data_IF_393547638308
#
_entry.id   IF_393547638308
#
_cell.length_a   1.000
_cell.length_b   1.000
_cell.length_c   1.000
_cell.angle_alpha   90.00
_cell.angle_beta   90.00
_cell.angle_gamma   90.00
#
_symmetry.space_group_name_H-M   'P 1'
#
loop_
_entity.id
_entity.type
_entity.pdbx_description
1 polymer ?
#
# COMPACT_ATOMS: atom_id res chain seq x y z
N UNK A 1 2.31 17.30 7.04
CA UNK A 1 3.93 17.12 7.60
C UNK A 1 5.06 17.20 7.19
N UNK A 2 6.21 17.59 7.05
CA UNK A 2 7.39 17.43 6.23
C UNK A 2 7.58 15.94 6.31
N UNK A 3 8.27 15.47 5.42
CA UNK A 3 8.98 14.07 5.18
C UNK A 3 9.82 13.72 6.29
N UNK A 4 9.61 12.97 7.13
CA UNK A 4 10.10 12.14 8.36
C UNK A 4 11.68 11.79 7.69
N UNK A 5 12.89 11.70 8.77
CA UNK A 5 14.23 10.89 8.35
C UNK A 5 13.64 9.18 8.29
N UNK A 6 13.23 9.14 8.40
CA UNK A 6 13.30 7.46 8.55
C UNK A 6 11.91 6.82 7.35
N UNK A 7 11.67 7.83 6.36
CA UNK A 7 10.48 7.35 5.72
C UNK A 7 10.45 6.84 4.53
N UNK A 8 11.93 5.95 4.15
CA UNK A 8 12.21 4.98 3.25
C UNK A 8 12.90 4.12 4.04
N UNK A 9 12.77 3.58 5.06
CA UNK A 9 13.26 2.07 6.05
C UNK A 9 12.77 1.97 6.70
N UNK A 10 12.31 1.35 5.28
CA UNK A 10 10.74 -0.14 5.39
C UNK A 10 11.02 -1.06 6.66
N UNK A 11 12.51 -1.14 6.21
CA UNK A 11 12.88 -2.67 7.49
C UNK A 11 13.02 -2.12 8.99
N UNK A 12 13.48 -1.11 9.22
CA UNK A 12 13.27 -0.46 10.27
C UNK A 12 12.21 -0.33 10.94
N UNK A 13 11.37 0.34 10.10
CA UNK A 13 9.63 0.54 10.61
C UNK A 13 9.06 -0.98 10.43
N UNK A 14 9.12 -1.85 10.03
CA UNK A 14 8.76 -2.92 10.23
C UNK A 14 9.18 -3.40 11.60
N UNK A 15 10.71 -3.50 12.22
CA UNK A 15 11.27 -3.90 13.06
C UNK A 15 10.35 -3.15 14.30
N UNK A 16 11.09 -2.18 13.98
CA UNK A 16 9.66 -0.62 15.28
C UNK A 16 8.20 -1.07 15.52
N UNK A 17 7.61 -1.56 14.45
CA UNK A 17 6.49 -1.97 14.38
C UNK A 17 6.31 -3.54 15.91
N UNK A 18 7.23 -4.50 15.34
CA UNK A 18 7.00 -5.76 16.09
C UNK A 18 7.76 -5.43 17.19
N UNK A 19 8.58 -4.45 17.58
CA UNK A 19 8.54 -4.06 19.00
C UNK A 19 7.48 -3.58 19.48
N UNK A 20 6.96 -2.58 19.32
CA UNK A 20 5.82 -2.10 19.92
C UNK A 20 4.48 -3.64 20.16
N UNK A 21 4.51 -4.19 19.13
CA UNK A 21 3.48 -5.17 19.72
C UNK A 21 4.21 -6.31 20.38
N UNK A 22 5.57 -6.70 20.63
CA UNK A 22 6.14 -7.44 21.91
C UNK A 22 6.07 -6.75 22.67
N UNK A 23 5.89 -5.49 22.80
CA UNK A 23 5.81 -4.77 24.10
C UNK A 23 4.36 -4.88 25.26
N UNK A 24 3.02 -5.32 23.89
CA UNK A 24 1.93 -4.80 24.10
C UNK A 24 1.87 -6.51 24.66
N UNK A 25 2.04 -7.62 24.11
CA UNK A 25 2.24 -8.98 24.62
C UNK A 25 2.36 -9.11 25.96
N UNK A 26 3.97 -8.38 26.40
CA UNK A 26 4.56 -8.92 27.45
C UNK A 26 4.00 -7.88 28.89
N UNK A 27 3.38 -6.38 28.43
CA UNK A 27 3.19 -5.49 29.12
C UNK A 27 1.64 -5.13 29.36
N UNK A 28 0.71 -5.65 28.62
CA UNK A 28 -0.68 -5.59 28.94
C UNK A 28 -1.01 -6.75 29.82
N UNK A 29 -0.69 -7.87 30.01
CA UNK A 29 -1.00 -9.05 31.16
C UNK A 29 -1.19 -8.42 32.54
N UNK A 30 0.15 -7.68 32.70
CA UNK A 30 0.39 -7.35 34.09
C UNK A 30 -0.73 -6.41 34.63
N UNK A 31 -0.94 -4.99 33.31
CA UNK A 31 -2.11 -4.12 33.56
C UNK A 31 -2.98 -4.51 33.76
N UNK A 32 -3.61 -5.70 33.00
CA UNK A 32 -5.03 -6.27 33.61
C UNK A 32 -4.95 -6.93 34.64
N UNK A 33 -4.34 -7.52 35.05
CA UNK A 33 -3.62 -7.84 36.74
C UNK A 33 -3.95 -7.07 37.62
N UNK A 34 -3.59 -5.53 37.34
CA UNK A 34 -3.42 -4.35 38.22
C UNK A 34 -4.76 -4.09 38.12
N UNK A 35 -5.52 -4.11 37.29
CA UNK A 35 -6.76 -3.44 36.99
C UNK A 35 -7.32 -1.85 36.38
N UNK A 36 -5.45 -1.65 35.90
CA UNK A 36 -5.70 -0.54 34.82
C UNK A 36 -6.27 -0.36 33.52
N UNK A 37 -6.35 -2.02 33.25
CA UNK A 37 -6.52 -2.07 31.61
C UNK A 37 -7.83 -3.32 31.44
N UNK A 38 -8.75 -3.01 31.03
CA UNK A 38 -9.66 -4.04 30.79
C UNK A 38 -9.17 -5.46 29.84
N UNK A 39 -9.58 -6.79 29.88
CA UNK A 39 -8.79 -7.53 28.88
C UNK A 39 -9.58 -7.62 27.52
N UNK A 40 -10.29 -6.99 27.18
CA UNK A 40 -11.21 -6.40 26.04
C UNK A 40 -10.35 -5.53 25.14
N UNK A 41 -10.05 -4.26 26.01
CA UNK A 41 -8.84 -3.05 25.34
C UNK A 41 -7.45 -3.78 25.37
N UNK A 42 -6.95 -4.74 26.28
CA UNK A 42 -5.36 -5.61 25.83
C UNK A 42 -5.76 -6.25 24.65
N UNK A 43 -6.53 -7.02 24.37
CA UNK A 43 -6.74 -7.35 23.65
C UNK A 43 -6.73 -7.00 22.08
N UNK A 44 -7.89 -5.86 22.20
CA UNK A 44 -7.69 -4.94 20.97
C UNK A 44 -6.08 -4.15 20.55
N UNK A 45 -5.72 -3.83 21.81
CA UNK A 45 -4.39 -3.34 21.79
C UNK A 45 -3.18 -4.39 20.92
N UNK A 46 -3.70 -5.32 21.37
CA UNK A 46 -2.54 -6.27 21.03
C UNK A 46 -2.83 -6.68 19.45
N UNK A 47 -4.54 -6.71 18.92
CA UNK A 47 -4.91 -6.76 17.40
C UNK A 47 -4.00 -6.34 16.80
N UNK A 48 -4.49 -4.76 17.31
CA UNK A 48 -4.15 -3.33 15.92
C UNK A 48 -2.68 -3.01 15.86
N UNK A 49 -1.93 -3.61 16.84
CA UNK A 49 -0.50 -3.66 16.69
C UNK A 49 0.22 -4.76 15.80
N UNK A 50 -0.36 -6.03 15.88
CA UNK A 50 -0.22 -7.23 15.44
C UNK A 50 -0.10 -6.69 13.91
N UNK A 51 -1.72 -6.10 13.45
CA UNK A 51 -1.63 -5.79 12.63
C UNK A 51 -1.14 -5.10 11.60
N UNK A 52 -0.21 -4.01 12.49
CA UNK A 52 0.52 -2.90 11.85
C UNK A 52 1.67 -3.69 11.80
N UNK A 53 2.20 -4.63 12.27
CA UNK A 53 3.50 -5.03 12.87
C UNK A 53 3.33 -6.04 11.27
N UNK A 54 2.34 -6.81 10.81
CA UNK A 54 2.09 -7.78 9.88
C UNK A 54 2.20 -6.75 8.37
N UNK A 55 1.60 -5.69 8.49
CA UNK A 55 1.45 -4.45 7.19
C UNK A 55 3.09 -4.30 6.57
N UNK A 56 3.51 -4.08 8.02
CA UNK A 56 5.17 -3.42 7.57
C UNK A 56 6.14 -4.61 7.49
N UNK A 57 5.77 -5.58 7.64
CA UNK A 57 6.35 -6.96 7.04
C UNK A 57 6.11 -7.09 5.49
N UNK A 58 5.03 -7.28 5.45
CA UNK A 58 4.58 -7.36 3.95
C UNK A 58 4.95 -6.61 3.13
N UNK A 59 5.30 -4.97 3.26
CA UNK A 59 6.06 -4.10 2.52
C UNK A 59 7.07 -4.35 2.67
N UNK A 60 8.16 -4.91 3.41
CA UNK A 60 9.60 -5.30 3.33
C UNK A 60 9.86 -6.52 2.46
N UNK A 61 8.67 -7.50 2.33
CA UNK A 61 8.72 -8.71 1.92
C UNK A 61 8.53 -8.92 0.26
N UNK A 62 7.91 -7.56 0.20
CA UNK A 62 7.04 -7.17 -1.08
C UNK A 62 5.61 -7.63 -1.31
N UNK A 63 5.26 -8.32 -0.51
CA UNK A 63 4.23 -9.25 -0.56
C UNK A 63 2.42 -8.06 -0.45
N UNK A 64 1.46 -8.80 -1.23
CA UNK A 64 0.23 -7.91 -1.06
C UNK A 64 0.00 -7.70 0.27
N UNK A 65 -0.60 -6.81 1.06
CA UNK A 65 -1.35 -6.50 2.04
C UNK A 65 -2.49 -7.75 1.89
N UNK A 66 -2.60 -8.64 3.19
CA UNK A 66 -3.19 -9.72 3.50
C UNK A 66 -4.82 -8.96 3.50
N UNK A 67 -5.91 -9.65 2.98
CA UNK A 67 -7.17 -9.26 2.97
C UNK A 67 -7.79 -8.92 4.35
N UNK A 68 -7.37 -9.56 5.11
CA UNK A 68 -8.12 -9.47 6.49
C UNK A 68 -7.49 -8.31 7.98
N UNK A 69 -6.03 -7.67 7.01
CA UNK A 69 -5.43 -6.53 7.75
C UNK A 69 -6.52 -5.56 8.11
N UNK A 70 -7.33 -4.89 7.07
CA UNK A 70 -8.22 -4.26 6.88
C UNK A 70 -9.98 -4.18 7.91
N UNK A 71 -10.14 -6.22 8.04
CA UNK A 71 -11.21 -6.34 8.32
C UNK A 71 -10.93 -6.26 10.28
N UNK A 72 -11.30 -6.04 11.07
CA UNK A 72 -11.84 -6.15 12.54
C UNK A 72 -11.84 -7.50 12.99
N UNK A 73 -13.36 -7.72 12.16
CA UNK A 73 -14.33 -8.88 12.28
C UNK A 73 -13.07 -10.32 12.14
N UNK A 74 -11.88 -10.06 11.06
CA UNK A 74 -10.87 -10.41 10.54
C UNK A 74 -9.52 -11.11 11.31
N UNK A 75 -9.90 -10.13 12.60
CA UNK A 75 -8.31 -9.73 13.46
C UNK A 75 -7.71 -8.82 12.67
N UNK A 76 -7.92 -8.03 11.91
CA UNK A 76 -7.41 -6.41 11.20
C UNK A 76 -7.44 -5.45 12.26
N UNK A 77 -7.49 -4.06 11.54
CA UNK A 77 -7.76 -3.45 12.31
C UNK A 77 -7.88 -1.64 11.22
N UNK A 78 -8.66 -1.17 11.77
CA UNK A 78 -9.64 0.56 10.93
C UNK A 78 -8.39 1.15 10.81
N UNK A 79 -8.33 2.08 9.95
CA UNK A 79 -6.91 2.70 10.02
C UNK A 79 -7.13 3.85 11.19
N UNK A 80 -8.20 4.08 11.39
CA UNK A 80 -8.24 5.41 12.67
C UNK A 80 -8.06 4.43 13.99
N UNK A 81 -7.94 3.05 14.12
CA UNK A 81 -7.82 2.28 15.52
C UNK A 81 -5.80 2.16 15.32
N UNK A 82 -5.51 2.29 13.99
CA UNK A 82 -3.74 1.90 13.92
C UNK A 82 -3.49 3.18 13.87
N UNK A 83 -4.21 4.39 13.87
CA UNK A 83 -3.05 5.84 13.85
C UNK A 83 -3.28 5.88 15.19
N UNK A 84 -4.59 5.86 16.25
CA UNK A 84 -4.31 6.64 17.27
C UNK A 84 -3.22 4.95 18.44
N UNK A 85 -3.26 4.14 18.15
CA UNK A 85 -2.74 3.29 18.72
C UNK A 85 -0.94 3.31 18.57
N UNK A 86 -0.77 3.87 17.34
CA UNK A 86 0.37 4.41 17.03
C UNK A 86 0.27 5.82 17.97
N UNK A 87 -0.16 7.00 17.91
CA UNK A 87 -0.12 7.94 18.74
C UNK A 87 0.37 7.95 20.16
N UNK A 88 -0.90 7.05 20.97
CA UNK A 88 -0.90 6.55 22.19
C UNK A 88 0.89 5.90 22.44
N UNK A 89 1.08 5.14 21.51
CA UNK A 89 2.61 4.41 21.66
C UNK A 89 3.67 5.41 21.59
N UNK A 90 3.70 6.63 21.12
CA UNK A 90 4.66 7.33 20.60
C UNK A 90 5.19 8.67 21.96
N UNK A 91 3.93 8.42 22.76
CA UNK A 91 3.82 9.23 24.20
C UNK A 91 5.23 9.43 25.06
N UNK A 92 5.46 8.07 25.24
CA UNK A 92 6.20 8.11 26.06
C UNK A 92 7.82 7.79 25.76
N UNK A 93 7.79 7.08 24.72
CA UNK A 93 9.24 7.43 23.68
C UNK A 93 10.05 9.12 23.37
N UNK A 94 8.81 9.40 22.86
CA UNK A 94 8.38 11.12 22.48
C UNK A 94 9.39 12.05 23.68
N UNK A 95 8.46 11.97 25.10
CA UNK A 95 8.54 11.97 26.41
C UNK A 95 10.55 12.50 26.69
N UNK A 96 10.44 10.75 26.79
CA UNK A 96 11.66 9.87 27.22
C UNK A 96 12.89 10.37 25.83
N UNK A 97 12.93 11.04 24.59
CA UNK A 97 13.94 11.08 23.63
C UNK A 97 13.86 13.19 23.96
N UNK A 98 13.28 13.83 24.56
CA UNK A 98 13.07 15.04 24.64
C UNK A 98 13.83 15.36 26.18
N UNK A 99 13.77 14.19 26.96
CA UNK A 99 14.51 14.45 28.36
C UNK A 99 16.30 13.96 27.88
N UNK A 100 16.37 12.69 27.29
CA UNK A 100 17.70 12.28 26.83
C UNK A 100 17.89 12.34 25.38
N UNK A 101 18.52 14.20 25.19
CA UNK A 101 19.02 13.85 23.96
C UNK A 101 20.08 13.50 23.28
N UNK A 102 20.61 13.19 23.54
CA UNK A 102 21.89 12.45 23.57
C UNK A 102 21.83 10.96 23.22
N UNK A 103 20.80 10.19 23.61
CA UNK A 103 20.18 8.68 23.51
C UNK A 103 19.80 8.91 22.41
N UNK A 104 20.70 8.56 21.12
CA UNK A 104 20.43 7.76 20.21
C UNK A 104 19.68 7.24 19.90
N UNK A 105 19.31 6.35 20.66
CA UNK A 105 18.28 5.06 20.68
C UNK A 105 17.15 5.55 20.91
N UNK A 106 17.19 5.86 21.43
CA UNK A 106 15.43 7.05 22.44
C UNK A 106 15.24 7.65 21.48
N UNK A 107 15.60 8.41 20.94
CA UNK A 107 15.50 9.51 20.12
C UNK A 107 15.25 8.51 18.43
N UNK A 108 16.61 7.74 17.91
CA UNK A 108 15.72 6.84 16.77
C UNK A 108 14.28 6.32 16.13
N UNK A 109 13.97 5.72 18.16
CA UNK A 109 13.07 4.67 18.34
C UNK A 109 11.85 5.36 18.01
N UNK A 110 12.07 7.09 18.96
CA UNK A 110 10.66 7.84 18.55
C UNK A 110 10.38 8.72 17.42
N UNK A 111 11.71 8.88 16.60
CA UNK A 111 11.34 9.41 15.16
C UNK A 111 10.86 8.25 14.25
N UNK A 112 11.30 7.31 14.49
CA UNK A 112 10.40 5.75 13.88
C UNK A 112 8.88 6.04 13.98
N UNK A 113 8.97 5.65 15.43
CA UNK A 113 7.26 5.76 15.27
C UNK A 113 6.24 6.80 14.91
N UNK A 114 7.02 8.16 15.13
CA UNK A 114 6.30 8.94 14.27
C UNK A 114 6.73 8.81 12.77
N UNK A 115 7.46 8.29 12.05
CA UNK A 115 7.15 7.82 10.72
C UNK A 115 6.34 6.92 10.65
N UNK A 116 5.87 6.03 11.31
CA UNK A 116 5.04 5.17 11.30
C UNK A 116 3.23 5.62 11.12
N UNK A 117 3.46 6.92 11.95
CA UNK A 117 2.55 7.83 12.17
C UNK A 117 2.11 8.35 11.02
N UNK A 118 3.33 9.19 10.35
CA UNK A 118 3.10 9.75 8.95
C UNK A 118 2.81 8.92 7.88
N UNK A 119 3.35 7.77 8.18
CA UNK A 119 2.60 6.51 6.73
C UNK A 119 1.40 6.66 7.07
N UNK A 120 1.03 6.45 8.27
CA UNK A 120 -0.80 6.35 8.28
C UNK A 120 -1.47 7.34 7.77
N UNK A 121 -0.79 8.24 7.65
CA UNK A 121 -1.73 9.56 7.39
C UNK A 121 -1.12 10.19 6.00
N UNK A 122 0.01 9.48 5.03
CA UNK A 122 0.39 9.90 3.99
C UNK A 122 -0.65 9.66 2.61
N UNK A 123 -0.49 10.18 1.71
CA UNK A 123 -1.20 9.97 -0.03
C UNK A 123 0.23 10.32 -0.93
N UNK A 124 0.10 9.31 -1.55
CA UNK A 124 -0.29 7.89 -1.58
C UNK A 124 0.41 7.16 -0.70
N UNK A 125 -0.42 5.82 0.13
CA UNK A 125 0.03 5.27 1.59
C UNK A 125 1.13 4.61 1.11
N UNK A 126 1.88 4.17 2.38
CA UNK A 126 3.11 3.54 2.51
C UNK A 126 3.11 2.23 1.18
N UNK A 127 2.04 1.55 1.54
CA UNK A 127 1.32 0.19 0.62
C UNK A 127 1.11 0.44 -0.63
N UNK A 128 0.58 1.68 -1.08
CA UNK A 128 0.62 1.79 -2.49
C UNK A 128 1.60 1.84 -3.34
N UNK A 129 2.70 2.78 -2.37
CA UNK A 129 4.41 3.07 -2.40
C UNK A 129 5.09 1.76 -3.17
N UNK A 130 4.84 0.63 -1.59
CA UNK A 130 5.68 -0.35 -1.78
C UNK A 130 4.80 -1.52 -2.92
N UNK A 131 3.93 -1.45 -3.51
CA UNK A 131 2.93 -2.31 -4.31
C UNK A 131 3.59 -1.62 -5.78
N UNK A 132 3.58 -0.46 -6.20
CA UNK A 132 4.32 0.12 -7.18
C UNK A 132 5.34 0.22 -7.52
N UNK A 133 6.16 0.07 -6.22
CA UNK A 133 7.97 -0.82 -6.46
C UNK A 133 7.95 -1.71 -6.68
N UNK A 134 7.32 -2.92 -6.24
CA UNK A 134 7.16 -4.28 -6.60
C UNK A 134 6.54 -4.42 -8.41
N UNK A 135 5.97 -3.51 -9.02
CA UNK A 135 5.94 -3.85 -10.37
C UNK A 135 6.57 -3.46 -11.13
N UNK A 136 7.33 -2.39 -10.85
CA UNK A 136 8.57 -1.59 -11.16
C UNK A 136 10.00 -2.80 -11.36
N UNK A 137 9.75 -3.70 -10.25
CA UNK A 137 10.71 -4.62 -9.64
C UNK A 137 10.32 -6.49 -10.93
N UNK A 138 9.36 -6.65 -10.83
CA UNK A 138 9.12 -7.33 -11.83
C UNK A 138 9.22 -7.25 -13.31
N UNK A 139 9.94 -8.67 -13.31
CA UNK A 139 10.63 -9.19 -14.98
C UNK A 139 9.07 -8.61 -15.77
N UNK A 140 9.47 -7.73 -16.82
CA UNK A 140 8.36 -7.94 -18.04
C UNK A 140 7.81 -9.37 -17.86
N UNK A 141 6.52 -9.16 -18.01
CA UNK A 141 5.83 -11.06 -18.19
C UNK A 141 6.85 -10.79 -20.31
N UNK A 142 7.33 -12.15 -20.07
CA UNK A 142 7.63 -12.51 -21.51
C UNK A 142 6.65 -12.17 -22.48
N UNK A 143 6.87 -11.45 -23.51
CA UNK A 143 6.12 -10.83 -24.65
C UNK A 143 5.43 -12.20 -25.53
N UNK A 144 4.23 -12.12 -25.49
CA UNK A 144 3.80 -13.72 -25.63
C UNK A 144 4.40 -13.61 -27.44
N UNK A 145 4.05 -14.65 -28.11
CA UNK A 145 5.19 -15.17 -29.33
C UNK A 145 4.12 -13.81 -30.58
N UNK A 146 4.81 -13.07 -30.80
CA UNK A 146 4.34 -12.70 -31.91
C UNK A 146 3.33 -13.19 -32.96
N UNK A 147 2.51 -13.59 -32.76
CA UNK A 147 1.59 -14.84 -33.63
C UNK A 147 1.61 -14.16 -35.39
N UNK A 148 2.69 -15.19 -35.87
CA UNK A 148 2.91 -14.37 -37.31
C UNK A 148 1.47 -13.98 -37.80
N UNK A 149 1.00 -12.90 -38.63
CA UNK A 149 0.21 -12.69 -39.04
C UNK A 149 0.25 -13.62 -40.64
N UNK A 150 -0.59 -14.35 -40.30
CA UNK A 150 -0.82 -15.19 -41.26
C UNK A 150 -1.44 -14.58 -42.57
N UNK A 151 -0.38 -14.09 -43.90
CA UNK A 151 -0.96 -13.33 -44.83
C UNK A 151 -2.16 -14.06 -45.19
N UNK A 152 -3.70 -13.22 -45.60
CA UNK A 152 -4.78 -14.50 -45.92
C UNK A 152 -4.21 -14.59 -47.55
N UNK A 153 -4.10 -15.79 -47.72
CA UNK A 153 -3.83 -16.72 -48.87
C UNK A 153 -4.74 -15.70 -50.25
N UNK A 154 -3.91 -15.26 -50.74
CA UNK A 154 -4.85 -14.60 -51.90
C UNK A 154 -5.74 -15.46 -52.59
N UNK A 155 -6.66 -15.31 -52.15
CA UNK A 155 -8.36 -15.58 -53.33
C UNK A 155 -8.03 -14.90 -55.07
N UNK A 156 -7.59 -15.49 -55.54
CA UNK A 156 -8.07 -15.15 -57.44
C UNK A 156 -9.24 -14.63 -57.49
N UNK A 157 -9.46 -13.38 -56.82
CA UNK A 157 -11.35 -13.16 -57.23
C UNK A 157 -10.87 -13.20 -58.91
N UNK A 158 -11.67 -13.98 -59.86
CA UNK A 158 -11.77 -14.07 -60.87
C UNK A 158 -13.28 -13.45 -61.32
N UNK A 159 -13.62 -12.12 -60.84
CA UNK A 159 -14.53 -11.34 -61.08
C UNK A 159 -14.54 -10.97 -62.78
N UNK A 160 -14.89 -11.08 -63.78
CA UNK A 160 -15.52 -10.31 -65.18
C UNK A 160 -16.00 -9.23 -64.72
N UNK A 161 -14.64 -8.45 -65.14
CA UNK A 161 -14.46 -7.08 -65.49
C UNK A 161 -15.99 -6.00 -66.29
N UNK A 162 -17.32 -6.05 -65.90
CA UNK A 162 -18.62 -5.64 -66.25
C UNK A 162 -18.57 -3.94 -66.42
N UNK A 163 -18.63 -3.44 -68.01
CA UNK A 163 -18.06 -2.20 -68.03
C UNK A 163 -19.11 -0.81 -67.46
N UNK A 164 -18.67 -0.07 -66.86
CA UNK A 164 -19.31 1.08 -65.50
C UNK A 164 -20.35 1.67 -66.83
N UNK A 165 -21.13 1.93 -65.90
CA UNK A 165 -22.45 2.48 -66.57
C UNK A 165 -21.92 4.02 -66.55
N UNK A 166 -22.51 5.61 -67.18
CA UNK A 166 -21.94 6.36 -67.32
C UNK A 166 -22.91 7.21 -66.02
N UNK A 167 -21.92 7.78 -65.06
CA UNK A 167 -22.92 8.45 -64.61
C UNK A 167 -23.13 9.86 -64.55
N UNK A 168 -24.23 10.48 -65.37
CA UNK A 168 -25.01 11.67 -65.83
C UNK A 168 -25.89 11.62 -64.81
N UNK A 169 -25.53 12.58 -64.05
CA UNK A 169 -26.83 13.42 -62.98
C UNK A 169 -27.02 13.28 -61.58
N UNK A 170 -26.14 13.60 -60.67
CA UNK A 170 -26.27 13.22 -59.33
C UNK A 170 -25.52 14.89 -58.77
N UNK A 171 -26.58 16.23 -58.51
CA UNK A 171 -26.34 17.04 -57.64
C UNK A 171 -25.35 17.30 -56.56
N UNK A 172 -24.42 17.23 -56.37
CA UNK A 172 -23.50 17.71 -54.69
C UNK A 172 -24.27 18.47 -54.10
N UNK A 173 -24.81 17.91 -52.68
CA UNK A 173 -24.87 18.69 -51.44
C UNK A 173 -23.96 18.99 -50.52
N UNK A 174 -23.42 20.66 -51.04
CA UNK A 174 -22.45 20.73 -49.95
C UNK A 174 -23.31 21.61 -48.27
N UNK A 175 -23.32 20.55 -47.49
CA UNK A 175 -24.08 21.24 -46.24
C UNK A 175 -22.86 22.19 -45.58
N UNK A 176 -22.67 23.24 -45.17
CA UNK A 176 -21.82 24.05 -44.35
C UNK A 176 -22.47 24.49 -42.95
N UNK A 177 -22.27 24.19 -41.93
CA UNK A 177 -22.80 24.50 -40.72
C UNK A 177 -22.13 25.52 -40.40
N UNK A 178 -22.70 26.63 -39.31
CA UNK A 178 -23.03 27.85 -39.05
C UNK A 178 -23.15 27.49 -37.48
#
# INVERSE_FOLDING_TARGET
>A
MPAPRWQHDHELLACVASQLHALRITGYPELVDAGRMTPLAAADGIRIMGTIACTWWAIVDGQPEAAWTQDPELGGAWPYERLHALTVAARRPRAAAIELPNDYEIVGFADAIDTLIWWETAQPSARLIADCNRALRQPAPTPAPIAAIVAPSATKSTAPIAPAAPRAGMPFQFGVAA
#
